data_IF_126596113901
#
_entry.id   IF_126596113901
#
_cell.length_a   1.000
_cell.length_b   1.000
_cell.length_c   1.000
_cell.angle_alpha   90.00
_cell.angle_beta   90.00
_cell.angle_gamma   90.00
#
_symmetry.space_group_name_H-M   'P 1'
#
loop_
_entity.id
_entity.type
_entity.pdbx_description
1 polymer ?
#
# COMPACT_ATOMS: atom_id res chain seq x y z
N UNK A 1 11.26 -17.14 -6.20
CA UNK A 1 12.02 -16.10 -5.27
C UNK A 1 11.71 -15.10 -5.42
N UNK A 2 12.13 -14.05 -6.10
CA UNK A 2 11.66 -12.76 -6.73
C UNK A 2 10.33 -12.53 -6.46
N UNK A 3 8.99 -13.96 -6.83
CA UNK A 3 7.20 -13.70 -6.86
C UNK A 3 7.23 -13.77 -5.30
N UNK A 4 7.98 -14.52 -4.39
CA UNK A 4 7.91 -14.29 -2.94
C UNK A 4 8.39 -13.02 -2.45
N UNK A 5 8.86 -12.27 -2.76
CA UNK A 5 9.06 -11.07 -1.92
C UNK A 5 8.73 -10.41 -2.24
N UNK A 6 8.31 -9.78 -3.74
CA UNK A 6 7.14 -9.36 -4.00
C UNK A 6 5.36 -9.60 -3.22
N UNK A 7 5.50 -10.63 -2.79
CA UNK A 7 4.19 -10.78 -2.37
C UNK A 7 4.31 -10.64 -0.71
N UNK A 8 5.48 -10.81 -0.01
CA UNK A 8 5.68 -10.56 1.19
C UNK A 8 5.63 -8.98 1.03
N UNK A 9 5.89 -7.64 0.21
CA UNK A 9 6.03 -6.62 0.23
C UNK A 9 4.63 -5.83 0.07
N UNK A 10 3.90 -6.71 -0.80
CA UNK A 10 2.26 -6.51 -1.04
C UNK A 10 1.63 -6.56 0.31
N UNK A 11 2.00 -7.86 0.66
CA UNK A 11 1.28 -7.95 2.51
C UNK A 11 1.77 -6.95 3.27
N UNK A 12 2.75 -6.50 3.29
CA UNK A 12 3.57 -5.20 4.32
C UNK A 12 2.06 -4.68 3.58
N UNK A 13 2.32 -3.93 2.76
CA UNK A 13 1.52 -2.93 2.31
C UNK A 13 0.39 -2.69 2.95
N UNK A 14 -0.64 -3.65 2.76
CA UNK A 14 -1.83 -3.79 2.95
C UNK A 14 -1.93 -4.09 4.70
N UNK A 15 -0.89 -4.36 5.06
CA UNK A 15 -0.79 -4.19 6.73
C UNK A 15 -0.38 -2.50 7.15
N UNK A 16 0.28 -2.56 6.57
CA UNK A 16 0.39 -1.08 7.09
C UNK A 16 -1.21 0.32 6.89
N UNK A 17 -1.52 -0.46 5.91
CA UNK A 17 -2.64 0.22 5.28
C UNK A 17 -4.35 0.04 6.12
N UNK A 18 -3.49 -1.07 6.58
CA UNK A 18 -4.93 -1.57 7.70
C UNK A 18 -4.75 -0.61 8.53
N UNK A 19 -3.76 -0.67 9.06
CA UNK A 19 -3.14 0.26 10.67
C UNK A 19 -3.57 1.65 10.38
N UNK A 20 -2.99 2.00 9.07
CA UNK A 20 -3.24 3.56 8.90
C UNK A 20 -5.29 3.89 8.67
N UNK A 21 -6.10 2.82 8.00
CA UNK A 21 -7.04 3.37 8.16
C UNK A 21 -8.33 3.29 9.29
N UNK A 22 -7.60 2.04 10.52
CA UNK A 22 -8.01 1.82 11.81
C UNK A 22 -7.57 3.21 12.69
N UNK A 23 -6.41 3.69 12.31
CA UNK A 23 -5.96 4.96 13.28
C UNK A 23 -6.93 5.87 12.51
N UNK A 24 -7.10 6.00 11.26
CA UNK A 24 -8.52 7.19 10.90
C UNK A 24 -9.42 7.24 11.36
N UNK A 25 -9.91 5.63 11.58
CA UNK A 25 -11.27 5.19 12.10
C UNK A 25 -11.25 5.69 13.70
N UNK A 26 -10.16 5.68 14.66
CA UNK A 26 -9.86 6.38 16.13
C UNK A 26 -10.14 7.64 15.85
N UNK A 27 -9.40 8.69 14.88
CA UNK A 27 -9.48 10.14 15.23
C UNK A 27 -10.69 10.33 14.72
N UNK A 28 -11.24 10.35 13.97
CA UNK A 28 -12.99 10.39 13.53
C UNK A 28 -13.64 10.28 14.77
N UNK A 29 -14.05 9.02 15.49
CA UNK A 29 -14.68 8.73 16.96
C UNK A 29 -13.86 9.58 17.80
N UNK A 30 -12.36 10.38 17.52
CA UNK A 30 -11.69 11.51 18.94
C UNK A 30 -12.48 12.47 18.33
N UNK A 31 -12.90 13.19 17.20
CA UNK A 31 -13.57 14.76 16.90
C UNK A 31 -12.73 14.75 15.66
N UNK A 32 -11.87 14.22 15.34
CA UNK A 32 -12.19 14.45 13.32
C UNK A 32 -12.95 15.36 12.30
N UNK A 33 -12.71 16.04 11.96
CA UNK A 33 -14.10 16.29 10.74
C UNK A 33 -14.21 14.95 10.07
N UNK A 34 -15.60 14.84 9.62
CA UNK A 34 -15.68 14.00 8.31
C UNK A 34 -15.00 14.34 6.83
N UNK A 35 -14.78 15.37 6.55
CA UNK A 35 -14.19 16.11 5.46
C UNK A 35 -12.52 15.85 5.64
N UNK A 36 -12.06 15.48 6.96
CA UNK A 36 -10.29 15.89 6.81
C UNK A 36 -10.02 13.96 6.95
N UNK A 37 -10.78 13.66 7.63
CA UNK A 37 -11.14 12.01 7.80
C UNK A 37 -11.22 11.48 6.05
N UNK A 38 -12.24 11.78 5.06
CA UNK A 38 -12.19 11.74 3.40
C UNK A 38 -10.89 11.83 3.01
N UNK A 39 -10.53 13.05 3.13
CA UNK A 39 -8.66 13.66 2.59
C UNK A 39 -7.90 12.31 3.04
N UNK A 40 -7.59 12.26 4.15
CA UNK A 40 -6.91 11.38 4.34
C UNK A 40 -6.88 10.03 4.44
N UNK A 41 -8.35 9.46 3.90
CA UNK A 41 -8.84 8.03 3.63
C UNK A 41 -8.12 7.66 1.99
N UNK A 42 -8.25 8.60 1.66
CA UNK A 42 -8.09 8.71 0.26
C UNK A 42 -6.40 8.82 0.06
N UNK A 43 -5.96 9.71 0.36
CA UNK A 43 -4.47 9.67 0.65
C UNK A 43 -3.55 8.56 1.15
N UNK A 44 -4.27 8.14 2.02
CA UNK A 44 -3.64 6.30 2.64
C UNK A 44 -3.76 5.29 1.58
N UNK A 45 -5.07 5.44 0.79
CA UNK A 45 -5.09 4.88 -0.38
C UNK A 45 -4.77 5.35 -1.74
N UNK A 46 -4.04 6.53 -2.01
CA UNK A 46 -3.47 6.50 -3.21
C UNK A 46 -1.91 5.94 -2.68
N UNK A 47 -1.47 6.24 -1.83
CA UNK A 47 0.10 5.89 -1.44
C UNK A 47 0.17 4.31 -1.10
N UNK A 48 -1.22 3.47 -0.81
CA UNK A 48 -0.89 2.26 -1.34
C UNK A 48 -1.17 1.60 -2.09
N UNK A 49 -1.87 2.23 -3.46
CA UNK A 49 -2.23 1.72 -4.96
C UNK A 49 -0.70 2.30 -5.52
N UNK A 50 -0.16 3.57 -5.12
CA UNK A 50 1.23 3.40 -5.75
C UNK A 50 2.42 2.52 -5.45
N UNK A 51 2.38 2.50 -4.37
CA UNK A 51 3.09 1.49 -3.73
C UNK A 51 3.49 -0.10 -4.39
N UNK A 52 2.32 -0.37 -4.02
CA UNK A 52 1.74 -1.87 -4.88
C UNK A 52 2.32 -1.57 -6.51
N UNK A 53 1.57 -0.70 -7.25
CA UNK A 53 2.04 -0.59 -8.37
C UNK A 53 4.06 -0.45 -8.93
N UNK A 54 4.33 0.32 -7.89
CA UNK A 54 5.77 0.46 -7.71
C UNK A 54 6.43 -1.48 -7.41
N UNK A 55 5.68 -1.83 -6.53
CA UNK A 55 6.42 -3.64 -6.38
C UNK A 55 5.88 -3.90 -7.36
N UNK A 56 4.80 -4.32 -8.10
CA UNK A 56 4.69 -4.47 -9.31
C UNK A 56 5.24 -4.69 -10.50
N UNK A 57 5.68 -3.42 -10.90
CA UNK A 57 6.86 -2.80 -11.84
C UNK A 57 8.21 -3.56 -11.40
N UNK A 58 8.67 -2.96 -10.09
CA UNK A 58 9.77 -3.78 -10.25
C UNK A 58 9.96 -5.50 -10.09
N UNK A 59 9.03 -6.39 -10.15
CA UNK A 59 9.00 -7.76 -10.10
C UNK A 59 8.65 -7.96 -11.68
N UNK A 60 8.04 -7.67 -12.52
CA UNK A 60 8.44 -7.43 -13.90
C UNK A 60 9.44 -7.18 -14.14
N UNK A 61 10.01 -6.01 -13.96
CA UNK A 61 11.28 -5.89 -14.26
C UNK A 61 12.67 -6.55 -13.94
N UNK A 62 12.46 -7.25 -12.59
CA UNK A 62 13.49 -8.62 -12.26
C UNK A 62 12.71 -10.02 -13.43
N UNK A 63 11.66 -10.17 -13.42
CA UNK A 63 11.46 -11.16 -14.26
C UNK A 63 11.68 -10.96 -15.94
N UNK A 64 11.46 -9.85 -16.22
CA UNK A 64 12.08 -9.67 -17.63
C UNK A 64 14.15 -10.01 -17.57
N UNK A 65 14.51 -9.66 -16.69
CA UNK A 65 16.30 -9.49 -17.01
C UNK A 65 16.48 -11.25 -15.93
N UNK A 66 16.07 -11.99 -15.51
CA UNK A 66 15.52 -13.14 -15.50
C UNK A 66 16.00 -14.18 -16.65
N UNK A 67 14.88 -13.65 -17.68
CA UNK A 67 14.18 -14.21 -18.64
C UNK A 67 15.39 -14.00 -19.78
N UNK A 68 16.36 -12.98 -20.01
CA UNK A 68 16.93 -12.45 -20.59
C UNK A 68 18.81 -13.25 -20.47
N UNK A 69 18.75 -14.27 -19.33
CA UNK A 69 19.56 -14.67 -19.14
C UNK A 69 20.08 -15.85 -19.67
#
# INVERSE_FOLDING_TARGET
>A
VAAQYAEHARVAVRNVRRDGMDQLKKALNNGMSEDDNKIWHDEVQSLTDKAIAAIDAALENKQEEIMQV
#
